data_IF_647502824494
#
_entry.id   IF_647502824494
#
_cell.length_a   1.000
_cell.length_b   1.000
_cell.length_c   1.000
_cell.angle_alpha   90.00
_cell.angle_beta   90.00
_cell.angle_gamma   90.00
#
_symmetry.space_group_name_H-M   'P 1'
#
loop_
_entity.id
_entity.type
_entity.pdbx_description
1 polymer ?
#
# COMPACT_ATOMS: atom_id res chain seq x y z
N UNK A 1 -0.33 -15.01 0.78
CA UNK A 1 -0.92 -15.07 -0.58
C UNK A 1 0.05 -15.99 -1.36
N UNK A 2 -0.38 -16.34 -2.69
CA UNK A 2 0.08 -17.23 -3.07
C UNK A 2 0.89 -16.39 -4.61
N UNK A 3 2.07 -17.13 -5.09
CA UNK A 3 2.61 -16.19 -5.96
C UNK A 3 1.94 -15.48 -7.22
N UNK A 4 0.90 -15.72 -7.53
CA UNK A 4 0.43 -14.81 -8.39
C UNK A 4 -0.32 -13.88 -7.52
N UNK A 5 -1.50 -13.49 -6.64
CA UNK A 5 -2.05 -13.17 -5.91
C UNK A 5 -0.56 -11.88 -5.20
N UNK A 6 0.20 -12.56 -4.93
CA UNK A 6 1.28 -11.31 -4.89
C UNK A 6 2.03 -10.25 -5.45
N UNK A 7 1.99 -11.45 -6.27
CA UNK A 7 2.60 -10.35 -7.80
C UNK A 7 1.79 -9.23 -7.90
N UNK A 8 0.16 -9.31 -8.37
CA UNK A 8 -1.03 -8.73 -8.57
C UNK A 8 -1.13 -7.46 -7.20
N UNK A 9 -0.78 -7.82 -5.91
CA UNK A 9 -0.77 -6.82 -5.04
C UNK A 9 0.29 -6.21 -5.03
N UNK A 10 1.49 -6.36 -5.30
CA UNK A 10 2.73 -5.53 -5.46
C UNK A 10 2.21 -4.51 -6.77
N UNK A 11 1.91 -5.17 -7.64
CA UNK A 11 1.73 -3.95 -9.17
C UNK A 11 0.43 -3.17 -8.14
N UNK A 12 -0.57 -3.67 -7.53
CA UNK A 12 -2.01 -2.54 -7.41
C UNK A 12 -0.86 -1.58 -6.23
N UNK A 13 -0.06 -2.06 -5.52
CA UNK A 13 0.64 -1.11 -4.23
C UNK A 13 1.62 -0.37 -5.31
N UNK A 14 2.40 -0.74 -6.19
CA UNK A 14 3.14 0.39 -6.68
C UNK A 14 2.30 1.30 -7.65
N UNK A 15 0.73 1.23 -8.50
CA UNK A 15 -0.06 1.93 -8.94
C UNK A 15 -0.17 2.96 -8.00
N UNK A 16 -0.79 2.37 -6.70
CA UNK A 16 -1.28 3.36 -5.86
C UNK A 16 -0.42 4.21 -5.11
N UNK A 17 1.04 3.78 -5.28
CA UNK A 17 2.32 4.58 -4.90
C UNK A 17 2.39 5.70 -5.97
N UNK A 18 1.75 5.33 -7.37
CA UNK A 18 2.05 6.55 -8.47
C UNK A 18 1.02 7.55 -8.08
N UNK A 19 -0.38 6.87 -8.13
CA UNK A 19 -1.10 7.78 -7.52
C UNK A 19 -1.60 8.88 -6.74
N UNK A 20 -0.42 8.31 -5.33
CA UNK A 20 -0.25 9.41 -4.31
C UNK A 20 0.54 9.97 -4.31
N UNK A 21 2.21 10.11 -5.84
CA UNK A 21 2.94 10.70 -5.76
C UNK A 21 2.57 12.29 -5.82
N UNK A 22 3.57 13.21 -4.34
CA UNK A 22 3.04 14.30 -4.45
C UNK A 22 1.70 14.73 -3.81
N UNK A 23 0.89 13.68 -3.29
CA UNK A 23 -0.29 13.57 -2.73
C UNK A 23 -0.54 13.73 -1.09
N UNK A 24 0.94 13.38 -0.62
CA UNK A 24 1.46 12.88 0.83
C UNK A 24 2.11 13.88 1.20
N UNK A 25 1.61 14.52 2.08
CA UNK A 25 2.28 15.63 3.37
C UNK A 25 3.60 15.29 3.06
N UNK A 26 4.65 16.28 3.41
CA UNK A 26 5.85 16.57 3.53
C UNK A 26 5.63 16.10 5.48
N UNK A 27 6.90 15.38 5.93
CA UNK A 27 7.55 14.79 7.42
C UNK A 27 8.28 15.74 7.60
N UNK A 28 8.60 16.25 9.12
CA UNK A 28 9.99 16.70 9.08
C UNK A 28 11.12 15.54 9.05
N UNK A 29 10.80 14.30 9.36
CA UNK A 29 12.27 13.80 8.85
C UNK A 29 12.11 13.19 7.33
N UNK A 30 11.82 13.50 6.40
CA UNK A 30 11.19 13.36 5.28
C UNK A 30 11.11 14.86 4.69
N UNK A 31 12.19 15.75 4.40
CA UNK A 31 11.75 17.13 4.07
C UNK A 31 11.79 16.80 2.22
N UNK A 32 11.94 16.08 1.71
CA UNK A 32 11.43 15.48 0.18
C UNK A 32 10.20 15.06 0.29
N UNK A 33 9.29 15.07 1.33
CA UNK A 33 8.42 14.05 1.23
C UNK A 33 8.14 12.52 1.48
N UNK A 34 7.77 11.34 1.17
CA UNK A 34 7.09 10.64 1.82
C UNK A 34 7.33 9.37 0.30
N UNK A 35 8.06 8.60 0.34
CA UNK A 35 8.12 7.65 -0.43
C UNK A 35 6.68 6.87 -0.65
N UNK A 36 5.78 7.50 -1.55
CA UNK A 36 4.50 6.99 -1.40
C UNK A 36 4.81 4.97 -1.73
N UNK A 37 5.35 4.66 -2.48
CA UNK A 37 4.95 3.07 -2.00
C UNK A 37 5.59 2.70 -1.05
N UNK A 38 6.62 2.99 -0.72
CA UNK A 38 6.43 2.33 1.08
C UNK A 38 5.07 2.88 1.67
N UNK A 39 5.18 3.72 1.70
CA UNK A 39 3.34 4.22 2.42
C UNK A 39 2.48 3.45 2.34
N UNK A 40 2.20 2.81 1.42
CA UNK A 40 1.65 1.92 0.66
C UNK A 40 1.39 0.51 1.67
N UNK A 41 2.75 0.02 1.07
CA UNK A 41 2.79 -1.17 1.72
C UNK A 41 3.02 -1.07 3.36
N UNK A 42 3.12 -0.34 4.12
CA UNK A 42 3.28 -0.16 5.48
C UNK A 42 2.14 -0.22 5.64
N UNK A 43 1.04 0.94 5.20
CA UNK A 43 0.09 1.18 5.98
C UNK A 43 -0.97 -0.37 5.78
N UNK A 44 -0.76 -1.35 4.27
CA UNK A 44 -1.45 -2.33 4.58
C UNK A 44 -0.94 -3.46 5.44
N UNK A 45 0.77 -3.31 5.87
CA UNK A 45 1.36 -4.13 7.23
C UNK A 45 0.68 -3.95 8.38
N UNK A 46 0.46 -2.55 8.64
CA UNK A 46 -0.10 -2.68 10.01
C UNK A 46 -1.41 -2.69 10.44
N UNK A 47 -2.17 -2.33 8.53
CA UNK A 47 -3.54 -3.26 8.87
C UNK A 47 -3.95 -4.55 9.02
N UNK A 48 -3.28 -5.45 8.59
CA UNK A 48 -3.19 -6.54 8.17
C UNK A 48 -2.38 -7.50 9.21
N UNK A 49 -1.32 -6.95 9.69
CA UNK A 49 -0.46 -7.85 10.77
C UNK A 49 0.51 -8.20 9.91
N UNK A 50 0.59 -8.15 8.82
CA UNK A 50 1.64 -9.00 8.12
C UNK A 50 1.74 -8.14 7.09
N UNK A 51 3.40 -8.74 6.27
CA UNK A 51 3.79 -7.97 4.76
C UNK A 51 2.34 -8.66 3.70
N UNK A 52 2.06 -8.04 3.00
CA UNK A 52 1.10 -8.12 2.22
C UNK A 52 1.37 -9.81 1.31
N UNK A 53 2.55 -9.99 1.07
CA UNK A 53 3.48 -11.71 1.27
C UNK A 53 2.65 -12.58 1.77
N UNK A 54 2.66 -12.21 3.08
CA UNK A 54 2.01 -12.76 3.89
C UNK A 54 0.71 -13.43 4.69
N UNK A 55 -0.35 -12.66 4.04
CA UNK A 55 -1.75 -12.01 4.28
C UNK A 55 -2.07 -13.77 3.30
N UNK A 56 -3.14 -14.25 4.01
CA UNK A 56 -4.01 -15.23 2.98
C UNK A 56 -4.77 -15.10 2.03
N UNK A 57 -4.54 -16.01 0.94
CA UNK A 57 -5.36 -15.62 -0.12
C UNK A 57 -6.76 -14.83 -0.35
N UNK A 58 -7.09 -15.35 0.73
CA UNK A 58 -8.83 -15.37 0.98
C UNK A 58 -9.19 -13.94 1.15
N UNK A 59 -8.05 -13.31 2.01
CA UNK A 59 -8.02 -11.86 2.16
C UNK A 59 -8.03 -10.73 0.88
N UNK A 60 -7.45 -11.18 -0.25
CA UNK A 60 -6.96 -10.71 -1.21
C UNK A 60 -7.67 -9.73 -1.79
N UNK A 61 -8.94 -9.57 -1.44
CA UNK A 61 -9.80 -8.70 -1.94
C UNK A 61 -9.98 -7.38 -0.88
N UNK A 62 -10.29 -8.11 0.37
CA UNK A 62 -9.99 -6.87 1.67
C UNK A 62 -9.24 -6.34 1.48
N UNK A 63 -7.45 -6.40 1.04
CA UNK A 63 -6.45 -5.94 0.58
C UNK A 63 -6.46 -4.55 -0.39
N UNK A 64 -6.73 -5.57 -1.53
CA UNK A 64 -7.45 -4.60 -3.07
C UNK A 64 -8.12 -3.29 -2.60
N UNK A 65 -9.34 -3.63 -1.39
CA UNK A 65 -10.21 -2.58 -0.90
C UNK A 65 -9.75 -1.68 0.03
N UNK A 66 -8.76 -1.78 0.71
CA UNK A 66 -7.14 -1.51 1.44
C UNK A 66 -6.72 -0.59 0.96
N UNK A 67 -6.45 -0.82 -0.29
CA UNK A 67 -5.47 -0.04 -1.06
C UNK A 67 -6.34 0.92 -1.93
N UNK A 68 -7.26 0.62 -2.25
CA UNK A 68 -7.78 2.01 -2.93
C UNK A 68 -9.05 2.56 -1.98
N UNK A 69 -9.04 2.81 -1.09
CA UNK A 69 -9.70 3.81 0.12
C UNK A 69 -8.01 4.14 0.39
N UNK A 70 -7.37 3.52 0.73
CA UNK A 70 -5.63 4.94 0.66
C UNK A 70 -5.83 6.20 -0.48
N UNK A 71 -6.03 5.37 -1.04
CA UNK A 71 -5.90 6.45 -2.53
C UNK A 71 -6.74 7.70 -2.32
N UNK A 72 -8.06 6.97 -1.78
CA UNK A 72 -9.01 8.27 -2.09
C UNK A 72 -8.92 8.81 -0.46
N UNK A 73 -8.04 8.45 0.31
CA UNK A 73 -7.93 9.48 1.91
C UNK A 73 -6.18 9.06 2.27
N UNK A 74 -5.70 10.12 1.14
CA UNK A 74 -4.37 10.20 1.01
C UNK A 74 -3.62 10.97 2.58
N UNK A 75 -3.07 11.08 3.34
CA UNK A 75 -2.36 11.44 4.76
C UNK A 75 -0.77 11.37 5.22
#
# INVERSE_FOLDING_TARGET
MNKENASRLWQIIQEAGLYLLGQLSSHPNHPKGRNPYAHVALCVKEKFGNSYKDIPDEKFQEVVDYINFLKENPS
#
